data_IF_712161271489
#
_entry.id   IF_712161271489
#
_cell.length_a   1.000
_cell.length_b   1.000
_cell.length_c   1.000
_cell.angle_alpha   90.00
_cell.angle_beta   90.00
_cell.angle_gamma   90.00
#
_symmetry.space_group_name_H-M   'P 1'
#
loop_
_entity.id
_entity.type
_entity.pdbx_description
1 polymer ?
#
# COMPACT_ATOMS: atom_id res chain seq x y z
N UNK A 1 -3.09 22.00 -3.10
CA UNK A 1 -3.80 21.37 -2.09
C UNK A 1 -5.52 21.21 -2.03
N UNK A 2 -6.18 20.60 -1.89
CA UNK A 2 -7.48 20.33 -2.00
C UNK A 2 -8.08 20.18 -0.66
N UNK A 3 -9.08 20.87 0.23
CA UNK A 3 -9.39 20.96 1.32
C UNK A 3 -10.42 20.04 1.45
N UNK A 4 -10.65 19.46 3.22
CA UNK A 4 -12.09 18.65 2.95
C UNK A 4 -12.26 19.45 4.24
N UNK A 5 -13.73 19.60 4.14
CA UNK A 5 -14.35 19.58 5.70
C UNK A 5 -15.18 19.05 6.44
N UNK A 6 -15.11 18.42 8.25
CA UNK A 6 -14.80 17.66 8.19
C UNK A 6 -15.97 18.19 9.67
N UNK A 7 -17.69 17.66 9.41
CA UNK A 7 -18.55 17.89 10.45
C UNK A 7 -18.15 16.98 11.49
N UNK A 8 -18.12 17.38 12.88
CA UNK A 8 -17.96 16.41 14.13
C UNK A 8 -19.72 16.42 14.32
N UNK A 9 -19.55 15.12 15.29
CA UNK A 9 -20.84 14.94 15.79
C UNK A 9 -21.05 15.35 17.40
N UNK A 10 -22.12 15.46 17.75
CA UNK A 10 -22.14 16.03 19.19
C UNK A 10 -21.98 15.18 20.15
N UNK A 11 -21.60 13.54 19.55
CA UNK A 11 -21.66 12.90 20.83
C UNK A 11 -20.96 11.51 19.69
N UNK A 12 -19.35 11.25 20.50
CA UNK A 12 -18.92 10.04 19.95
C UNK A 12 -19.72 8.83 19.30
N UNK A 13 -20.06 8.30 18.55
CA UNK A 13 -20.62 6.79 17.91
C UNK A 13 -19.91 6.21 17.24
N UNK A 14 -20.34 4.87 17.10
CA UNK A 14 -19.37 3.85 15.98
C UNK A 14 -18.93 4.44 14.14
N UNK A 15 -19.51 5.62 14.39
CA UNK A 15 -19.56 6.36 12.37
C UNK A 15 -19.45 8.16 12.80
N UNK A 16 -19.01 8.04 14.20
CA UNK A 16 -18.54 9.73 14.08
C UNK A 16 -17.95 10.21 15.84
N UNK A 17 -17.10 10.81 15.24
CA UNK A 17 -16.41 11.38 16.73
C UNK A 17 -16.62 12.81 16.93
N UNK A 18 -16.49 13.32 17.93
CA UNK A 18 -16.32 14.72 18.67
C UNK A 18 -14.99 15.03 18.45
N UNK A 19 -15.19 16.55 18.40
CA UNK A 19 -13.75 17.50 18.04
C UNK A 19 -12.89 17.13 19.28
N UNK A 20 -13.28 16.71 20.30
CA UNK A 20 -12.54 16.83 21.74
C UNK A 20 -11.78 15.22 21.93
N UNK A 21 -12.61 14.65 20.94
CA UNK A 21 -12.06 13.20 20.66
C UNK A 21 -10.47 13.25 19.90
N UNK A 22 -10.74 13.68 18.87
CA UNK A 22 -9.90 14.18 17.48
C UNK A 22 -8.52 14.83 18.14
N UNK A 23 -8.83 16.11 18.99
CA UNK A 23 -7.78 16.56 19.81
C UNK A 23 -7.13 16.20 21.00
N UNK A 24 -8.04 15.14 21.46
CA UNK A 24 -7.19 14.03 22.25
C UNK A 24 -6.52 13.07 21.63
N UNK A 25 -6.77 12.73 20.79
CA UNK A 25 -6.07 11.68 20.12
C UNK A 25 -4.67 12.57 19.37
N UNK A 26 -5.28 13.76 18.99
CA UNK A 26 -3.69 14.44 18.49
C UNK A 26 -2.95 14.60 19.79
N UNK A 27 -3.01 15.10 20.76
CA UNK A 27 -2.51 15.55 22.10
C UNK A 27 -1.28 14.00 22.37
N UNK A 28 -1.93 12.92 22.43
CA UNK A 28 -1.52 12.20 23.23
C UNK A 28 -0.62 11.20 21.86
N UNK A 29 -0.69 11.50 21.00
CA UNK A 29 0.41 11.28 20.27
C UNK A 29 1.44 12.01 19.57
N UNK A 30 1.45 13.58 20.05
CA UNK A 30 1.88 14.81 19.66
C UNK A 30 2.41 14.75 17.97
N UNK A 31 1.09 14.70 17.77
CA UNK A 31 0.85 15.17 16.21
C UNK A 31 -0.27 16.14 15.83
N UNK A 32 -0.52 16.76 14.54
CA UNK A 32 -1.84 17.81 14.05
C UNK A 32 -3.00 16.97 14.43
N UNK A 33 -3.92 17.42 14.34
CA UNK A 33 -5.14 17.28 14.15
C UNK A 33 -5.98 16.75 12.65
N UNK A 34 -4.86 16.91 11.56
CA UNK A 34 -4.49 16.80 10.11
C UNK A 34 -3.91 15.35 9.62
N UNK A 35 -2.68 15.35 10.55
CA UNK A 35 -2.68 13.91 10.54
C UNK A 35 -3.29 12.77 10.93
N UNK A 36 -3.47 13.10 12.10
CA UNK A 36 -4.66 12.17 12.50
C UNK A 36 -5.82 11.59 12.10
N UNK A 37 -6.39 12.69 11.18
CA UNK A 37 -7.43 11.89 10.05
C UNK A 37 -7.06 11.64 9.00
N UNK A 38 -5.62 12.45 8.64
CA UNK A 38 -4.94 11.13 7.86
C UNK A 38 -4.77 9.74 7.99
N UNK A 39 -4.34 9.52 8.68
CA UNK A 39 -3.72 8.25 9.48
C UNK A 39 -4.90 7.35 9.75
N UNK A 40 -6.50 7.96 10.10
CA UNK A 40 -7.40 7.08 10.19
C UNK A 40 -8.19 6.52 9.25
N UNK A 41 -7.60 7.55 8.12
CA UNK A 41 -8.48 7.23 6.39
C UNK A 41 -7.53 6.12 6.13
N UNK A 42 -6.23 6.44 6.28
CA UNK A 42 -5.39 5.20 5.70
C UNK A 42 -5.30 3.59 6.46
N UNK A 43 -5.22 4.08 7.52
CA UNK A 43 -5.99 2.34 8.10
C UNK A 43 -7.29 1.82 7.45
N UNK A 44 -8.18 3.02 7.44
CA UNK A 44 -9.74 2.50 7.32
C UNK A 44 -9.52 2.07 5.30
N UNK A 45 -8.95 2.58 4.85
CA UNK A 45 -8.71 2.57 3.12
C UNK A 45 -7.95 0.85 3.20
N UNK A 46 -7.07 0.33 4.10
CA UNK A 46 -6.15 -0.50 3.86
C UNK A 46 -7.21 -1.66 4.36
N UNK A 47 -8.16 -1.81 5.04
CA UNK A 47 -9.33 -2.58 5.48
C UNK A 47 -10.72 -2.56 4.71
N UNK A 48 -10.68 -1.51 3.93
CA UNK A 48 -11.75 -1.70 2.94
C UNK A 48 -11.58 -1.62 1.71
N UNK A 49 -10.38 -1.03 0.90
CA UNK A 49 -10.24 -0.86 -0.45
C UNK A 49 -9.33 -2.33 -0.52
N UNK A 50 -10.01 -2.95 -1.87
CA UNK A 50 -9.06 -3.79 -2.29
C UNK A 50 -8.15 -3.51 -2.41
N UNK A 51 -7.29 -4.12 -1.64
CA UNK A 51 -5.77 -4.40 -1.97
C UNK A 51 -5.28 -4.86 -3.31
N UNK A 52 -3.90 -4.54 -3.71
CA UNK A 52 -3.77 -5.82 -4.66
C UNK A 52 -3.26 -7.05 -4.49
N UNK A 53 -3.73 -8.36 -4.39
CA UNK A 53 -2.97 -9.50 -3.99
C UNK A 53 -1.66 -9.23 -3.46
N UNK A 54 -0.77 -9.75 -2.62
CA UNK A 54 0.12 -9.48 -2.25
C UNK A 54 0.79 -10.73 -3.01
N UNK A 55 1.92 -10.27 -3.80
CA UNK A 55 2.83 -10.90 -5.03
C UNK A 55 2.50 -12.11 -4.66
N UNK A 56 2.07 -12.99 -5.19
CA UNK A 56 1.91 -14.47 -5.87
C UNK A 56 3.20 -15.23 -5.03
N UNK A 57 3.84 -14.89 -4.02
CA UNK A 57 5.17 -15.73 -3.52
C UNK A 57 6.24 -15.80 -5.16
N UNK A 58 7.32 -16.54 -3.89
CA UNK A 58 8.16 -16.92 -5.09
C UNK A 58 7.50 -17.59 -6.53
N UNK A 59 8.15 -17.23 -7.75
CA UNK A 59 7.60 -17.65 -8.56
C UNK A 59 8.05 -19.52 -8.32
N UNK A 60 7.10 -19.93 -8.92
CA UNK A 60 7.03 -21.80 -8.82
C UNK A 60 7.97 -22.38 -9.98
N UNK A 61 8.54 -23.15 -9.70
CA UNK A 61 9.15 -23.75 -10.71
C UNK A 61 9.04 -23.86 -12.46
N UNK A 62 7.46 -23.74 -12.59
CA UNK A 62 6.66 -23.80 -13.97
C UNK A 62 6.65 -22.49 -14.13
N UNK A 63 6.38 -21.23 -13.03
CA UNK A 63 6.70 -19.97 -13.73
C UNK A 63 8.09 -19.44 -14.46
N UNK A 64 8.96 -20.19 -13.93
CA UNK A 64 10.35 -19.88 -14.25
C UNK A 64 10.36 -20.16 -15.75
N UNK A 65 10.11 -21.21 -15.38
CA UNK A 65 9.70 -22.14 -17.17
C UNK A 65 9.01 -21.93 -18.19
N UNK A 66 8.00 -21.64 -17.76
CA UNK A 66 6.80 -20.56 -18.61
C UNK A 66 7.49 -19.36 -19.39
N UNK A 67 8.49 -18.57 -18.39
CA UNK A 67 8.93 -17.10 -18.81
C UNK A 67 10.29 -17.64 -19.72
N UNK A 68 10.82 -18.72 -19.47
CA UNK A 68 12.21 -19.18 -20.02
C UNK A 68 11.43 -19.90 -21.52
N UNK A 69 10.71 -20.36 -21.87
CA UNK A 69 9.84 -20.69 -22.78
C UNK A 69 9.57 -19.55 -23.83
N UNK A 70 8.91 -18.24 -23.50
CA UNK A 70 8.44 -17.33 -24.00
C UNK A 70 9.37 -16.43 -24.16
N UNK A 71 10.61 -16.28 -23.51
CA UNK A 71 11.78 -15.55 -23.83
C UNK A 71 12.60 -16.56 -24.73
N UNK A 72 12.40 -17.53 -24.85
CA UNK A 72 13.48 -18.68 -26.06
C UNK A 72 13.81 -18.11 -27.55
N UNK A 73 12.09 -17.46 -28.20
CA UNK A 73 12.37 -17.23 -29.73
C UNK A 73 13.11 -15.16 -29.11
N UNK A 74 13.01 -14.78 -28.24
CA UNK A 74 13.85 -13.68 -28.29
C UNK A 74 15.33 -13.63 -27.83
N UNK A 75 15.70 -14.87 -27.12
CA UNK A 75 17.26 -14.33 -26.65
C UNK A 75 17.65 -14.57 -27.84
N UNK A 76 19.21 -14.45 -27.50
CA UNK A 76 20.60 -13.75 -28.52
C UNK A 76 20.73 -15.80 -28.58
N UNK A 77 20.92 -16.14 -29.82
CA UNK A 77 21.56 -17.63 -30.47
C UNK A 77 22.56 -17.58 -30.65
N UNK A 78 23.35 -16.72 -30.17
CA UNK A 78 25.02 -16.25 -30.36
C UNK A 78 25.87 -17.01 -29.38
N UNK A 79 27.01 -17.15 -29.59
CA UNK A 79 27.82 -17.98 -28.70
C UNK A 79 27.94 -16.45 -27.34
N UNK A 80 27.60 -16.85 -26.14
CA UNK A 80 27.69 -15.94 -24.99
C UNK A 80 29.10 -15.54 -24.66
N UNK A 81 29.83 -14.68 -25.28
CA UNK A 81 31.40 -14.24 -24.87
C UNK A 81 31.67 -13.91 -23.32
N UNK A 82 30.80 -13.51 -23.02
CA UNK A 82 31.08 -12.67 -21.64
C UNK A 82 30.01 -12.46 -20.58
N UNK A 83 29.70 -13.05 -19.49
CA UNK A 83 28.70 -13.20 -18.47
C UNK A 83 28.94 -12.07 -17.41
N UNK A 84 28.20 -11.26 -16.99
CA UNK A 84 28.65 -10.51 -15.84
C UNK A 84 27.12 -10.44 -15.53
N UNK A 85 26.91 -11.32 -14.14
CA UNK A 85 26.03 -11.12 -13.29
C UNK A 85 26.37 -9.92 -12.22
N UNK A 86 24.75 -8.93 -12.11
CA UNK A 86 24.99 -8.17 -10.86
C UNK A 86 24.55 -8.95 -10.19
N UNK A 87 25.30 -9.46 -9.17
CA UNK A 87 24.77 -9.71 -7.72
C UNK A 87 26.21 -8.33 -6.81
#
# INVERSE_FOLDING_TARGET
>A
MRNLLLKFKSKDSPYGVTRETLKALADEMDVSETMVVHLAISRFAKEVLPAYEIDDGQLTVGDINRTRKAAEPMLPKGKVINTRSLL
#
